data_IF_807778485073
#
_entry.id   IF_807778485073
#
_cell.length_a   1.000
_cell.length_b   1.000
_cell.length_c   1.000
_cell.angle_alpha   90.00
_cell.angle_beta   90.00
_cell.angle_gamma   90.00
#
_symmetry.space_group_name_H-M   'P 1'
#
loop_
_entity.id
_entity.type
_entity.pdbx_description
1 polymer ?
#
# COMPACT_ATOMS: atom_id res chain seq x y z
N UNK A 1 6.82 -3.41 -25.12
CA UNK A 1 5.36 -3.44 -24.25
C UNK A 1 5.32 -3.98 -23.12
N UNK A 2 6.46 -4.14 -22.27
CA UNK A 2 6.71 -4.61 -20.60
C UNK A 2 6.53 -3.37 -19.58
N UNK A 3 6.88 -2.15 -20.32
CA UNK A 3 7.22 -0.57 -19.55
C UNK A 3 5.60 -0.11 -19.33
N UNK A 4 4.92 -0.59 -19.75
CA UNK A 4 3.39 -0.05 -19.97
C UNK A 4 2.92 -0.40 -18.32
N UNK A 5 2.72 -1.53 -18.40
CA UNK A 5 2.36 -2.39 -17.08
C UNK A 5 2.92 -1.78 -15.76
N UNK A 6 3.57 -1.95 -15.69
CA UNK A 6 4.77 -1.26 -14.34
C UNK A 6 3.74 0.05 -14.23
N UNK A 7 4.10 0.73 -15.58
CA UNK A 7 4.21 2.17 -15.03
C UNK A 7 2.62 2.46 -14.41
N UNK A 8 1.30 1.82 -15.42
CA UNK A 8 -0.03 1.69 -15.23
C UNK A 8 0.06 1.18 -13.41
N UNK A 9 0.37 0.00 -13.00
CA UNK A 9 0.48 -0.21 -11.34
C UNK A 9 0.70 0.83 -10.62
N UNK A 10 2.21 1.80 -11.04
CA UNK A 10 2.49 2.24 -10.38
C UNK A 10 2.16 3.65 -10.37
N UNK A 11 1.13 4.06 -11.40
CA UNK A 11 -0.01 5.10 -11.33
C UNK A 11 -0.33 4.92 -10.61
N UNK A 12 -1.48 3.54 -10.59
CA UNK A 12 -2.64 3.33 -9.75
C UNK A 12 -2.16 3.28 -8.56
N UNK A 13 -1.37 2.91 -7.98
CA UNK A 13 -0.50 3.22 -6.44
C UNK A 13 -0.90 4.61 -5.81
N UNK A 14 -0.22 5.48 -7.08
CA UNK A 14 0.22 6.69 -6.45
C UNK A 14 -1.56 7.74 -6.30
N UNK A 15 -2.18 7.19 -7.72
CA UNK A 15 -3.19 7.75 -7.70
C UNK A 15 -4.67 7.43 -6.55
N UNK A 16 -4.53 5.89 -5.78
CA UNK A 16 -4.86 5.64 -5.00
C UNK A 16 -4.71 6.32 -3.73
N UNK A 17 -3.63 6.19 -3.69
CA UNK A 17 -2.63 6.64 -2.34
C UNK A 17 -2.64 8.33 -2.21
N UNK A 18 -2.64 9.19 -3.31
CA UNK A 18 -3.05 10.24 -2.80
C UNK A 18 -4.50 10.44 -2.53
N UNK A 19 -5.63 9.89 -3.47
CA UNK A 19 -6.78 9.83 -2.75
C UNK A 19 -7.35 9.84 -1.44
N UNK A 20 -6.79 8.43 -0.89
CA UNK A 20 -6.62 8.26 0.25
C UNK A 20 -6.31 9.33 1.19
N UNK A 21 -5.01 10.07 1.26
CA UNK A 21 -4.76 11.28 1.74
C UNK A 21 -5.44 12.17 1.52
N UNK A 22 -5.92 12.53 0.49
CA UNK A 22 -7.01 13.75 0.16
C UNK A 22 -8.12 13.58 0.93
N UNK A 23 -8.52 12.54 0.67
CA UNK A 23 -10.28 12.24 1.51
C UNK A 23 -9.58 12.20 3.33
N UNK A 24 -8.91 12.05 3.59
CA UNK A 24 -8.96 11.84 4.82
C UNK A 24 -8.21 13.33 5.76
N UNK A 25 -7.42 14.54 4.65
CA UNK A 25 -7.60 15.55 4.97
C UNK A 25 -8.60 16.26 4.92
N UNK A 26 -9.27 15.89 3.99
CA UNK A 26 -10.61 16.65 3.86
C UNK A 26 -11.65 16.21 5.12
N UNK A 27 -11.58 15.31 5.40
CA UNK A 27 -12.55 14.74 6.35
C UNK A 27 -12.55 15.51 7.89
N UNK A 28 -10.84 15.45 7.96
CA UNK A 28 -10.35 16.68 8.79
C UNK A 28 -11.30 17.70 8.77
N UNK A 29 -10.86 18.43 7.45
CA UNK A 29 -11.81 19.80 7.41
C UNK A 29 -12.58 20.25 7.93
N UNK A 30 -13.73 19.06 7.49
CA UNK A 30 -15.38 19.51 7.26
C UNK A 30 -15.28 18.84 8.62
N UNK A 31 -14.75 18.03 9.42
CA UNK A 31 -15.50 17.90 10.97
C UNK A 31 -15.57 19.04 11.99
N UNK A 32 -16.89 18.77 11.87
CA UNK A 32 -17.32 19.95 13.15
C UNK A 32 -16.75 19.96 14.59
N UNK A 33 -16.61 20.97 15.16
CA UNK A 33 -15.89 20.84 16.56
C UNK A 33 -16.32 20.37 17.30
N UNK A 34 -17.64 20.53 17.48
CA UNK A 34 -18.56 19.65 18.97
C UNK A 34 -19.96 19.89 18.13
N UNK A 35 -20.84 18.90 18.47
CA UNK A 35 -22.02 19.28 18.32
C UNK A 35 -23.10 19.94 18.93
N UNK A 36 -24.13 20.56 18.63
CA UNK A 36 -25.46 21.71 19.50
C UNK A 36 -26.23 20.44 20.62
N UNK A 37 -25.87 20.89 21.83
CA UNK A 37 -27.08 19.81 23.12
C UNK A 37 -28.08 20.63 23.05
N UNK A 38 -29.16 19.96 22.77
CA UNK A 38 -30.93 20.34 22.35
C UNK A 38 -31.14 19.68 23.80
N UNK A 39 -31.22 20.34 25.20
CA UNK A 39 -31.81 19.89 26.31
C UNK A 39 -33.53 19.48 26.36
N UNK A 40 -33.87 18.74 26.28
CA UNK A 40 -35.36 18.53 26.61
C UNK A 40 -35.56 17.99 27.84
N UNK A 41 -37.02 17.43 28.09
CA UNK A 41 -37.23 17.08 29.03
C UNK A 41 -37.12 15.65 29.66
N UNK A 42 -35.74 15.59 30.42
CA UNK A 42 -35.29 14.30 30.83
C UNK A 42 -33.74 13.67 29.95
N UNK A 43 -33.75 14.20 28.64
CA UNK A 43 -32.91 13.78 27.67
C UNK A 43 -32.14 14.95 27.36
N UNK A 44 -30.75 14.70 26.88
CA UNK A 44 -30.60 15.74 25.75
C UNK A 44 -29.70 15.06 24.32
N UNK A 45 -30.74 15.94 23.33
CA UNK A 45 -30.35 15.40 22.19
C UNK A 45 -29.12 16.56 21.37
N UNK A 46 -27.89 15.23 20.64
CA UNK A 46 -26.76 16.10 20.51
C UNK A 46 -27.45 15.85 19.21
N UNK A 47 -27.58 17.42 18.41
CA UNK A 47 -28.04 17.56 16.74
C UNK A 47 -26.17 17.72 16.51
N UNK A 48 -25.92 16.92 15.64
CA UNK A 48 -24.75 17.25 14.87
C UNK A 48 -24.87 17.88 13.37
N UNK A 49 -24.39 18.86 12.77
CA UNK A 49 -24.80 19.10 11.13
C UNK A 49 -24.27 18.32 10.24
N UNK A 50 -24.54 18.26 9.24
CA UNK A 50 -24.73 17.17 7.88
C UNK A 50 -23.42 17.01 7.59
N UNK A 51 -22.59 16.40 8.20
CA UNK A 51 -20.84 16.42 8.18
C UNK A 51 -20.91 15.07 6.78
N UNK A 52 -20.17 14.94 5.88
CA UNK A 52 -19.66 14.19 4.97
C UNK A 52 -18.35 13.48 5.68
N UNK A 53 -17.91 13.26 6.70
CA UNK A 53 -17.02 12.93 7.26
C UNK A 53 -17.00 11.31 7.21
N UNK A 54 -17.59 10.61 7.61
CA UNK A 54 -18.27 9.39 7.95
C UNK A 54 -17.77 9.04 6.37
N UNK A 55 -18.50 9.41 5.34
CA UNK A 55 -18.53 8.78 4.07
C UNK A 55 -17.21 9.28 3.30
N UNK A 56 -16.54 10.49 3.47
CA UNK A 56 -14.91 10.53 3.37
C UNK A 56 -13.65 9.62 4.22
N UNK A 57 -14.24 9.65 5.15
CA UNK A 57 -13.44 8.22 5.95
C UNK A 57 -13.65 6.78 5.40
N UNK A 58 -14.95 6.46 5.05
CA UNK A 58 -14.94 5.40 4.08
C UNK A 58 -14.60 5.03 2.57
N UNK A 59 -14.42 6.54 2.26
CA UNK A 59 -13.93 6.55 0.88
C UNK A 59 -12.24 6.27 0.75
N UNK A 60 -11.75 7.04 1.90
CA UNK A 60 -10.13 6.87 2.63
C UNK A 60 -9.60 5.53 2.76
N UNK A 61 -10.49 4.85 3.38
CA UNK A 61 -10.50 3.16 3.77
C UNK A 61 -9.84 2.34 2.53
N UNK A 62 -11.55 2.74 1.68
CA UNK A 62 -11.59 1.63 0.41
C UNK A 62 -10.40 2.26 -0.31
N UNK A 63 -9.77 3.12 -0.96
CA UNK A 63 -8.54 3.64 -1.43
C UNK A 63 -7.20 3.17 -0.85
N UNK A 64 -7.07 3.28 0.56
CA UNK A 64 -6.26 2.79 1.27
C UNK A 64 -6.26 1.34 0.94
N UNK A 65 -7.10 0.48 0.89
CA UNK A 65 -7.50 -0.68 0.39
C UNK A 65 -6.36 -1.56 -0.79
N UNK A 66 -7.46 -0.49 -1.94
CA UNK A 66 -6.83 -0.85 -3.47
C UNK A 66 -5.65 -0.76 -3.61
N UNK A 67 -5.13 0.56 -2.63
CA UNK A 67 -3.75 0.73 -2.42
C UNK A 67 -2.58 0.14 -2.09
N UNK A 68 -3.21 -0.98 -1.29
CA UNK A 68 -2.17 -1.86 -0.69
C UNK A 68 -2.61 -2.84 -1.40
N UNK A 69 -3.62 -3.93 -1.69
CA UNK A 69 -3.68 -4.83 -2.67
C UNK A 69 -2.86 -4.56 -4.31
N UNK A 70 -2.68 -3.43 -4.27
CA UNK A 70 -2.24 -2.79 -5.68
C UNK A 70 -0.57 -2.92 -5.74
N UNK A 71 -0.48 -2.99 -4.65
CA UNK A 71 1.49 -2.49 -3.96
C UNK A 71 1.66 -3.79 -3.58
N UNK A 72 0.87 -4.93 -3.50
CA UNK A 72 1.35 -6.24 -3.10
C UNK A 72 1.46 -6.61 -4.38
N UNK A 73 0.72 -6.65 -5.65
CA UNK A 73 0.49 -7.11 -6.72
C UNK A 73 1.58 -6.46 -7.69
N UNK A 74 1.89 -5.76 -7.56
CA UNK A 74 3.32 -5.14 -8.06
C UNK A 74 4.60 -5.72 -7.62
N UNK A 75 4.70 -5.92 -6.71
CA UNK A 75 5.76 -6.55 -5.55
C UNK A 75 5.45 -8.32 -6.59
N UNK A 76 4.55 -9.04 -6.27
CA UNK A 76 4.72 -10.28 -6.54
C UNK A 76 4.27 -10.66 -8.16
N UNK A 77 3.47 -9.74 -8.82
CA UNK A 77 3.07 -10.11 -10.03
C UNK A 77 4.14 -10.58 -10.77
N UNK A 78 4.36 -11.44 -11.86
CA UNK A 78 5.29 -11.39 -12.74
C UNK A 78 5.46 -10.63 -14.11
N UNK A 79 6.09 -10.14 -14.37
CA UNK A 79 6.27 -8.88 -15.61
C UNK A 79 6.31 -9.73 -16.70
N UNK A 80 5.39 -9.75 -17.85
CA UNK A 80 5.98 -10.43 -19.01
C UNK A 80 6.49 -11.84 -19.40
N UNK A 81 5.60 -12.66 -18.84
CA UNK A 81 5.72 -14.39 -18.34
C UNK A 81 6.73 -14.67 -18.17
N UNK A 82 7.78 -14.31 -17.26
CA UNK A 82 8.81 -14.11 -16.85
C UNK A 82 9.13 -14.11 -15.10
N UNK A 83 8.90 -15.12 -14.74
CA UNK A 83 8.23 -14.73 -12.79
C UNK A 83 10.07 -15.27 -12.18
N UNK A 84 10.44 -14.12 -11.55
CA UNK A 84 11.75 -13.99 -11.00
C UNK A 84 11.10 -15.12 -9.58
N UNK A 85 11.71 -15.89 -9.19
CA UNK A 85 11.54 -16.96 -8.08
C UNK A 85 11.21 -15.58 -7.06
N UNK A 86 10.68 -16.29 -5.95
CA UNK A 86 10.52 -15.87 -4.55
C UNK A 86 11.85 -14.94 -4.10
N UNK A 87 12.28 -16.66 -4.23
CA UNK A 87 13.78 -17.10 -2.99
C UNK A 87 14.90 -15.58 -3.71
N UNK A 88 14.97 -15.05 -4.36
CA UNK A 88 15.83 -14.15 -5.17
C UNK A 88 15.17 -12.76 -5.27
N UNK A 89 14.18 -12.71 -5.22
CA UNK A 89 13.18 -11.72 -4.56
C UNK A 89 13.59 -10.79 -3.30
N UNK A 90 13.52 -11.86 -2.13
CA UNK A 90 13.45 -11.77 -0.74
C UNK A 90 15.60 -11.88 -0.44
N UNK A 91 16.27 -12.25 -1.37
CA UNK A 91 17.45 -12.10 -1.03
C UNK A 91 18.16 -10.84 -0.67
N UNK A 92 17.32 -9.98 -1.24
CA UNK A 92 17.85 -8.23 -1.04
C UNK A 92 17.07 -8.20 0.56
N UNK A 93 18.44 -7.97 1.73
CA UNK A 93 17.40 -7.29 2.94
C UNK A 93 16.75 -5.90 2.80
N UNK A 94 17.14 -5.35 1.96
CA UNK A 94 16.52 -3.75 1.65
C UNK A 94 15.12 -4.42 1.54
N UNK A 95 14.98 -5.16 0.58
CA UNK A 95 13.64 -4.93 -0.59
C UNK A 95 12.58 -5.45 0.86
N UNK A 96 13.04 -6.50 1.78
CA UNK A 96 12.64 -6.96 2.76
C UNK A 96 12.18 -6.32 3.71
N UNK A 97 13.00 -5.33 4.08
CA UNK A 97 12.39 -4.25 5.08
C UNK A 97 11.51 -3.46 5.08
N UNK A 98 11.63 -3.14 3.68
CA UNK A 98 10.79 -1.67 3.13
C UNK A 98 9.49 -2.12 2.98
N UNK A 99 9.22 -3.73 2.91
CA UNK A 99 7.65 -4.40 2.78
C UNK A 99 7.27 -4.42 3.87
N UNK A 100 8.01 -5.14 4.89
CA UNK A 100 7.45 -4.87 6.08
C UNK A 100 6.74 -3.23 6.44
N UNK A 101 7.97 -2.58 6.70
CA UNK A 101 7.24 -1.17 6.77
C UNK A 101 6.72 -0.34 6.07
N UNK A 102 6.23 -1.14 5.15
CA UNK A 102 4.93 -0.60 4.10
C UNK A 102 3.90 -1.46 4.02
N UNK A 103 3.80 -2.49 4.73
CA UNK A 103 2.35 -3.27 5.41
C UNK A 103 2.08 -2.87 6.74
N UNK A 104 3.25 -2.18 7.98
CA UNK A 104 2.99 -2.19 9.21
C UNK A 104 2.72 -0.62 9.14
N UNK A 105 2.77 0.17 8.14
CA UNK A 105 2.17 1.61 7.73
C UNK A 105 0.79 1.36 7.52
N UNK A 106 0.68 1.08 6.05
CA UNK A 106 -0.60 0.72 5.89
C UNK A 106 -1.62 0.14 6.66
N UNK A 107 -1.05 -1.08 7.47
CA UNK A 107 -2.17 -1.46 8.90
C UNK A 107 -2.49 -0.46 9.81
N UNK A 108 -1.41 0.43 10.29
CA UNK A 108 -1.68 1.60 11.07
C UNK A 108 -2.77 2.37 10.75
N UNK A 109 -2.10 3.14 9.27
CA UNK A 109 -3.16 3.64 8.38
C UNK A 109 -4.68 3.55 8.52
N UNK A 110 -4.76 2.18 8.02
CA UNK A 110 -6.25 1.69 8.13
C UNK A 110 -7.09 1.81 9.52
N UNK A 111 -6.36 0.86 10.68
CA UNK A 111 -6.94 1.24 12.40
C UNK A 111 -7.50 2.56 12.14
N UNK A 112 -6.25 3.47 12.47
CA UNK A 112 -6.58 4.80 13.11
C UNK A 112 -7.94 5.39 11.42
N UNK A 113 -7.78 5.11 10.68
CA UNK A 113 -9.20 5.63 9.55
C UNK A 113 -10.45 4.80 10.24
N UNK A 114 -10.07 3.24 10.33
CA UNK A 114 -11.13 2.71 11.17
C UNK A 114 -11.88 3.51 12.18
N UNK A 115 -10.83 3.70 13.32
CA UNK A 115 -11.16 4.08 14.18
C UNK A 115 -11.78 5.45 14.58
N UNK A 116 -11.61 6.15 13.45
CA UNK A 116 -11.91 7.44 13.33
C UNK A 116 -13.26 7.26 12.75
N UNK A 117 -13.87 6.76 12.09
CA UNK A 117 -14.91 6.56 11.09
C UNK A 117 -16.06 6.02 11.67
N UNK A 118 -15.53 5.02 12.24
CA UNK A 118 -16.68 4.03 13.40
C UNK A 118 -16.78 4.95 14.84
N UNK A 119 -16.31 5.67 15.27
CA UNK A 119 -16.55 6.51 16.55
C UNK A 119 -17.08 7.67 16.42
N UNK A 120 -17.06 8.54 14.50
CA UNK A 120 -17.96 9.24 14.37
C UNK A 120 -19.27 9.20 14.17
N UNK A 121 -19.39 7.61 13.34
CA UNK A 121 -20.62 6.79 12.77
C UNK A 121 -21.26 6.94 14.40
N UNK A 122 -20.38 6.23 15.29
CA UNK A 122 -21.25 6.29 16.60
C UNK A 122 -22.12 7.20 17.25
N UNK A 123 -21.11 8.40 17.12
CA UNK A 123 -22.26 9.57 17.99
C UNK A 123 -23.01 10.48 17.00
N UNK A 124 -23.22 10.38 15.72
CA UNK A 124 -24.08 10.38 14.73
C UNK A 124 -25.16 9.40 15.05
N UNK A 125 -24.95 7.97 15.22
CA UNK A 125 -26.14 7.12 15.55
C UNK A 125 -26.40 7.48 17.01
N UNK A 126 -26.06 7.62 17.68
CA UNK A 126 -26.33 7.58 19.18
C UNK A 126 -26.63 9.00 19.62
N UNK A 127 -27.39 9.70 19.23
CA UNK A 127 -27.38 11.15 19.50
C UNK A 127 -28.28 11.72 20.92
N UNK A 128 -29.15 10.48 21.48
CA UNK A 128 -29.94 10.47 22.56
C UNK A 128 -29.24 10.07 23.84
N UNK A 129 -28.89 11.00 24.38
CA UNK A 129 -28.53 10.59 25.60
C UNK A 129 -29.69 10.96 26.79
N UNK A 130 -29.73 10.23 28.09
CA UNK A 130 -30.79 10.47 29.11
C UNK A 130 -29.97 11.09 30.65
N UNK A 131 -28.75 11.42 29.89
CA UNK A 131 -27.77 11.94 30.96
C UNK A 131 -27.72 13.55 30.66
N UNK A 132 -28.36 14.83 31.57
CA UNK A 132 -28.05 15.86 31.33
C UNK A 132 -26.93 16.44 31.27
N UNK A 133 -26.29 16.37 31.82
CA UNK A 133 -24.61 17.01 31.72
C UNK A 133 -23.81 16.43 30.70
N UNK A 134 -23.91 15.49 29.66
CA UNK A 134 -23.63 14.83 28.59
C UNK A 134 -23.00 16.16 27.37
N UNK A 135 -21.59 16.18 27.19
CA UNK A 135 -21.45 17.39 26.00
C UNK A 135 -21.69 16.57 25.02
N UNK A 136 -21.58 17.17 23.63
CA UNK A 136 -21.82 16.16 22.26
C UNK A 136 -20.08 16.37 21.44
N UNK A 137 -19.68 15.12 22.10
CA UNK A 137 -18.37 15.17 21.51
C UNK A 137 -18.18 14.85 20.05
N UNK A 138 -17.37 15.16 18.97
CA UNK A 138 -16.88 14.54 18.00
C UNK A 138 -15.72 13.34 18.17
N UNK A 139 -15.02 13.06 16.82
CA UNK A 139 -14.66 12.24 16.96
C UNK A 139 -12.82 13.24 17.38
N UNK A 140 -11.74 12.51 17.64
CA UNK A 140 -10.55 13.46 18.07
C UNK A 140 -10.02 14.13 17.42
N UNK A 141 -9.39 15.31 16.78
CA UNK A 141 -9.26 16.26 16.34
C UNK A 141 -8.18 15.68 16.14
N UNK A 142 -7.50 15.76 14.84
CA UNK A 142 -6.26 15.49 13.89
C UNK A 142 -6.03 13.67 13.74
N UNK A 143 -7.02 13.04 14.32
CA UNK A 143 -6.82 11.65 13.52
C UNK A 143 -7.16 11.39 12.06
N UNK A 144 -8.19 11.86 11.87
CA UNK A 144 -7.93 11.60 10.14
C UNK A 144 -6.89 12.15 9.40
N UNK A 145 -6.68 13.69 10.05
CA UNK A 145 -5.56 14.13 9.05
C UNK A 145 -4.40 12.92 9.11
N UNK A 146 -3.70 12.96 10.40
CA UNK A 146 -3.03 11.84 11.02
C UNK A 146 -2.52 10.50 10.10
N UNK A 147 -4.09 9.86 10.07
CA UNK A 147 -4.27 8.24 9.56
C UNK A 147 -3.83 8.84 7.89
N UNK A 148 -3.99 10.09 7.25
CA UNK A 148 -4.10 10.82 5.95
C UNK A 148 -2.69 10.51 6.05
N UNK A 149 -2.13 11.21 6.81
CA UNK A 149 -0.54 11.26 6.79
C UNK A 149 0.49 9.50 6.46
N UNK A 150 0.08 8.86 7.44
CA UNK A 150 0.24 7.68 7.58
C UNK A 150 -0.20 6.55 6.38
N UNK A 151 -1.64 7.15 5.66
CA UNK A 151 -1.44 6.04 4.27
C UNK A 151 -0.51 6.98 3.13
N UNK A 152 -0.38 8.59 3.49
CA UNK A 152 0.97 9.31 2.17
C UNK A 152 2.22 8.39 2.26
N UNK A 153 2.44 7.78 3.42
CA UNK A 153 3.95 7.66 3.59
C UNK A 153 3.83 5.89 3.43
N UNK A 154 3.17 5.07 3.63
CA UNK A 154 2.63 4.40 3.29
C UNK A 154 2.50 3.92 1.61
N UNK A 155 2.06 5.07 0.63
CA UNK A 155 2.33 4.85 -0.40
C UNK A 155 3.15 4.95 -0.79
N UNK A 156 4.45 5.41 -0.12
CA UNK A 156 5.59 6.08 -0.65
C UNK A 156 6.64 5.00 -0.53
N UNK A 157 6.06 4.18 0.70
CA UNK A 157 6.67 2.72 0.74
C UNK A 157 6.61 1.87 -0.45
N UNK A 158 5.33 1.69 -0.98
CA UNK A 158 4.91 0.93 -1.75
C UNK A 158 5.63 1.31 -3.26
N UNK A 159 5.84 2.29 -3.71
CA UNK A 159 6.55 2.96 -5.05
C UNK A 159 8.09 3.24 -4.90
N UNK A 160 8.49 2.70 -3.61
CA UNK A 160 10.26 2.19 -3.30
C UNK A 160 9.96 1.21 -3.57
N UNK A 161 9.17 -0.35 -2.83
CA UNK A 161 9.08 -1.20 -3.13
C UNK A 161 9.26 -1.79 -4.48
N UNK A 162 8.23 -1.10 -5.62
CA UNK A 162 8.27 -1.25 -6.40
C UNK A 162 9.30 -1.16 -7.52
N UNK A 163 10.01 0.11 -7.21
CA UNK A 163 11.07 0.59 -7.95
C UNK A 163 12.84 -0.69 -7.61
N UNK A 164 12.71 -1.03 -5.86
CA UNK A 164 13.35 -2.01 -6.05
C UNK A 164 13.40 -2.95 -6.25
N UNK A 165 11.92 -3.67 -6.59
CA UNK A 165 11.71 -4.62 -7.19
C UNK A 165 12.01 -4.77 -8.71
N UNK A 166 11.54 -3.46 -9.39
CA UNK A 166 12.10 -3.46 -10.61
C UNK A 166 13.27 -3.77 -10.93
N UNK A 167 14.42 -3.10 -10.10
CA UNK A 167 15.89 -3.48 -10.27
C UNK A 167 16.10 -4.59 -9.64
N UNK A 168 16.08 -5.52 -8.85
CA UNK A 168 16.33 -7.32 -8.62
C UNK A 168 15.82 -8.00 -9.53
N UNK A 169 14.73 -7.61 -10.03
CA UNK A 169 14.70 -8.32 -11.72
C UNK A 169 15.35 -8.17 -12.73
N UNK A 170 15.73 -6.75 -13.21
CA UNK A 170 16.50 -6.11 -13.96
C UNK A 170 18.37 -7.13 -13.92
N UNK A 171 18.44 -7.12 -12.96
CA UNK A 171 19.90 -8.05 -12.72
C UNK A 171 19.42 -8.93 -12.68
N UNK A 172 18.27 -9.84 -12.24
CA UNK A 172 18.23 -11.03 -12.34
C UNK A 172 18.31 -11.82 -13.54
N UNK A 173 17.49 -10.74 -14.47
CA UNK A 173 17.42 -11.72 -15.88
C UNK A 173 18.81 -11.43 -16.92
N UNK A 174 19.13 -10.38 -16.23
CA UNK A 174 20.58 -10.27 -17.20
C UNK A 174 22.10 -11.24 -16.45
N UNK A 175 21.78 -11.92 -15.22
CA UNK A 175 22.77 -13.00 -15.09
C UNK A 175 22.20 -13.85 -15.95
N UNK A 176 20.64 -14.13 -15.66
CA UNK A 176 20.20 -15.52 -16.56
C UNK A 176 20.42 -15.31 -17.86
N UNK A 177 20.49 -14.14 -18.79
CA UNK A 177 21.13 -14.38 -20.11
C UNK A 177 22.51 -14.22 -20.44
N UNK A 178 23.57 -14.01 -19.43
CA UNK A 178 25.16 -14.18 -19.60
C UNK A 178 25.22 -15.58 -18.93
N UNK A 179 24.46 -16.38 -18.15
CA UNK A 179 25.04 -17.56 -17.38
C UNK A 179 24.29 -18.35 -19.01
N UNK A 180 22.95 -18.25 -19.80
CA UNK A 180 23.07 -19.16 -20.87
C UNK A 180 23.95 -18.83 -21.85
N UNK A 181 24.51 -17.96 -22.21
CA UNK A 181 25.75 -17.46 -23.03
C UNK A 181 26.95 -18.11 -23.24
N UNK A 182 27.43 -18.31 -21.78
CA UNK A 182 28.25 -19.06 -21.58
C UNK A 182 28.87 -20.79 -21.54
N UNK A 183 27.41 -21.08 -21.92
CA UNK A 183 27.14 -23.14 -21.59
C UNK A 183 27.37 -23.40 -23.35
N UNK A 184 28.22 -22.58 -24.34
CA UNK A 184 27.82 -22.84 -25.80
C UNK A 184 29.49 -23.38 -26.89
N UNK A 185 30.47 -22.94 -25.66
CA UNK A 185 31.69 -23.48 -26.77
C UNK A 185 32.73 -24.05 -26.09
N UNK A 186 32.74 -25.24 -25.70
CA UNK A 186 33.91 -26.21 -25.72
C UNK A 186 33.88 -26.73 -26.95
N UNK A 187 34.55 -26.84 -27.99
CA UNK A 187 35.13 -26.84 -29.36
C UNK A 187 36.02 -28.71 -28.67
N UNK A 188 34.82 -29.53 -28.80
CA UNK A 188 35.59 -31.21 -28.89
C UNK A 188 36.38 -31.43 -29.87
N UNK A 189 37.40 -30.78 -30.47
CA UNK A 189 37.83 -31.24 -31.56
C UNK A 189 39.29 -31.55 -31.23
N UNK A 190 39.78 -31.83 -30.33
CA UNK A 190 41.44 -31.87 -30.05
C UNK A 190 41.95 -33.23 -29.75
N UNK A 191 40.51 -34.03 -29.16
CA UNK A 191 41.26 -35.78 -28.89
C UNK A 191 41.41 -37.06 -30.13
N UNK A 192 41.63 -36.34 -31.23
CA UNK A 192 41.79 -37.79 -32.15
C UNK A 192 42.82 -37.19 -32.89
N UNK A 193 43.70 -36.80 -32.25
CA UNK A 193 45.09 -36.61 -33.13
C UNK A 193 46.29 -37.52 -32.30
N UNK A 194 45.75 -38.40 -31.37
CA UNK A 194 47.01 -38.91 -30.82
C UNK A 194 46.72 -40.36 -30.42
N UNK A 195 45.97 -41.11 -31.74
CA UNK A 195 45.90 -42.35 -31.96
C UNK A 195 46.73 -42.99 -33.37
N UNK A 196 47.34 -42.28 -34.14
CA UNK A 196 47.77 -42.58 -35.13
C UNK A 196 49.08 -43.60 -35.08
N UNK A 197 48.87 -45.28 -35.30
CA UNK A 197 49.72 -46.14 -35.08
C UNK A 197 50.51 -46.19 -36.08
N UNK A 198 51.50 -45.48 -35.65
CA UNK A 198 52.85 -46.12 -36.66
C UNK A 198 52.87 -47.59 -36.99
N UNK A 199 53.07 -47.32 -38.09
CA UNK A 199 53.21 -48.87 -39.25
C UNK A 199 55.05 -48.14 -39.89
N UNK A 200 55.60 -49.30 -39.86
CA UNK A 200 57.19 -49.23 -40.10
C UNK A 200 56.91 -49.33 -41.81
#
# INVERSE_FOLDING_TARGET
>A
MALNSTWSLALGVAFFGALSFMFGVIAENKKPPFGTAIKGKDVVICKYPSDPTVALGILSILALIVTWVVGHAVVFYPYNGKSVPRETLFRSFSLVVFIFIAELTSGLALIFFVWATVTEGLHLSRDVHHNLSTDCPTAKTGLFGGAGFIALDATLFWLVCQMLTLNARADYLEEDQDAKGHYGQVYGTDYDAINAPNKA
#
